data_IF_829840796226
#
_entry.id   IF_829840796226
#
_cell.length_a   1.000
_cell.length_b   1.000
_cell.length_c   1.000
_cell.angle_alpha   90.00
_cell.angle_beta   90.00
_cell.angle_gamma   90.00
#
_symmetry.space_group_name_H-M   'P 1'
#
loop_
_entity.id
_entity.type
_entity.pdbx_description
1 polymer ?
#
# COMPACT_ATOMS: atom_id res chain seq x y z
N UNK A 1 12.94 -4.46 -13.33
CA UNK A 1 13.00 -3.48 -12.53
C UNK A 1 11.48 -2.52 -13.10
N UNK A 2 10.35 -1.67 -11.96
CA UNK A 2 9.42 -1.46 -12.27
C UNK A 2 9.50 0.23 -11.54
N UNK A 3 8.71 1.46 -12.00
CA UNK A 3 8.66 2.19 -11.70
C UNK A 3 7.19 2.55 -10.79
N UNK A 4 7.27 2.79 -9.81
CA UNK A 4 5.97 3.12 -8.83
C UNK A 4 5.97 4.20 -7.97
N UNK A 5 4.99 4.88 -6.60
CA UNK A 5 4.64 5.92 -6.23
C UNK A 5 6.27 5.84 -5.09
N UNK A 6 5.72 6.82 -4.01
CA UNK A 6 6.34 7.37 -3.13
C UNK A 6 7.17 6.25 -2.27
N UNK A 7 8.16 6.67 -1.92
CA UNK A 7 8.50 5.42 -0.49
C UNK A 7 8.12 6.06 0.53
N UNK A 8 7.51 4.87 1.52
CA UNK A 8 6.80 5.35 2.41
C UNK A 8 7.69 4.86 3.74
N UNK A 9 8.13 4.27 3.87
CA UNK A 9 8.92 3.85 5.03
C UNK A 9 9.94 3.40 4.19
N UNK A 10 11.30 4.10 5.21
CA UNK A 10 12.82 4.06 4.81
C UNK A 10 13.09 3.49 6.29
N UNK A 11 14.13 2.39 6.19
CA UNK A 11 15.25 1.88 7.23
C UNK A 11 14.30 1.93 8.92
N UNK A 12 13.18 1.71 8.00
CA UNK A 12 11.98 1.53 9.71
C UNK A 12 11.13 2.72 10.09
N UNK A 13 11.40 4.07 9.47
CA UNK A 13 10.98 5.33 9.47
C UNK A 13 9.98 5.60 8.91
N UNK A 14 8.63 6.46 9.27
CA UNK A 14 7.60 7.07 8.15
C UNK A 14 8.57 7.81 7.34
N UNK A 15 8.06 8.17 6.26
CA UNK A 15 8.34 9.48 5.51
C UNK A 15 7.88 10.41 5.42
N UNK A 16 7.84 11.47 5.53
CA UNK A 16 7.60 12.55 5.46
C UNK A 16 7.10 12.58 3.68
N UNK A 17 5.74 13.03 3.84
CA UNK A 17 5.23 13.52 2.36
C UNK A 17 4.15 14.50 2.22
N UNK A 18 5.04 15.32 1.17
CA UNK A 18 3.98 16.50 1.40
C UNK A 18 3.46 17.11 -0.32
N UNK A 19 2.30 16.70 -0.68
CA UNK A 19 1.57 16.60 -1.73
C UNK A 19 0.90 17.95 -2.30
N UNK A 20 1.12 18.58 -3.44
CA UNK A 20 0.69 19.84 -4.30
C UNK A 20 -0.98 19.11 -4.61
N UNK A 21 -1.06 17.88 -4.82
CA UNK A 21 -2.68 17.09 -5.10
C UNK A 21 -2.28 16.05 -4.67
N UNK A 22 -3.37 15.91 -3.52
CA UNK A 22 -3.75 14.69 -2.93
C UNK A 22 -5.42 14.41 -2.60
N UNK A 23 -5.54 13.02 -3.06
CA UNK A 23 -7.22 12.17 -2.81
C UNK A 23 -7.33 11.39 -2.01
N UNK A 24 -8.78 11.09 -1.50
CA UNK A 24 -8.68 9.74 -1.00
C UNK A 24 -8.96 8.57 -1.93
N UNK A 25 -8.23 7.24 -1.88
CA UNK A 25 -8.35 6.63 -2.46
C UNK A 25 -7.79 5.34 -2.05
N UNK A 26 -8.75 3.61 -2.11
CA UNK A 26 -7.66 2.94 -1.48
C UNK A 26 -6.49 2.70 -2.21
N UNK A 27 -4.92 2.25 -1.64
CA UNK A 27 -4.34 2.33 -1.42
C UNK A 27 -3.72 0.84 -1.38
N UNK A 28 -2.42 0.78 -2.29
CA UNK A 28 -1.30 -0.74 -2.46
C UNK A 28 -0.29 -0.84 -2.03
N UNK A 29 -0.11 -0.96 -0.84
CA UNK A 29 2.08 -1.08 -0.43
C UNK A 29 2.19 -2.66 -0.31
N UNK A 30 3.50 -2.30 -1.01
CA UNK A 30 4.55 -3.25 -1.20
C UNK A 30 5.56 -3.17 0.25
N UNK A 31 5.97 -3.54 0.69
CA UNK A 31 6.69 -3.73 2.00
C UNK A 31 7.61 -4.73 2.36
N UNK A 32 8.64 -4.39 2.81
CA UNK A 32 9.84 -5.43 3.28
C UNK A 32 10.08 -5.69 5.00
N UNK A 33 9.87 -6.53 5.62
CA UNK A 33 10.09 -6.73 6.77
C UNK A 33 11.50 -6.47 7.13
N UNK A 34 12.28 -6.36 8.65
CA UNK A 34 13.75 -6.54 9.08
C UNK A 34 14.23 -8.11 9.03
N UNK A 35 12.76 -8.67 8.75
CA UNK A 35 13.26 -10.38 8.50
C UNK A 35 13.59 -11.08 6.90
N UNK A 36 13.40 -9.13 5.83
CA UNK A 36 13.52 -9.61 4.24
C UNK A 36 12.20 -10.51 4.09
N UNK A 37 11.12 -10.31 4.40
CA UNK A 37 9.93 -11.12 4.24
C UNK A 37 8.88 -9.95 3.53
N UNK A 38 8.53 -10.25 2.00
CA UNK A 38 7.83 -9.42 1.59
C UNK A 38 6.36 -9.16 1.62
N UNK A 39 5.73 -8.05 2.26
CA UNK A 39 4.14 -8.14 2.60
C UNK A 39 3.63 -7.18 1.38
N UNK A 40 2.25 -7.61 1.08
CA UNK A 40 1.48 -7.09 0.39
C UNK A 40 0.57 -6.06 1.15
N UNK A 41 0.16 -4.88 1.47
CA UNK A 41 -1.03 -4.53 2.04
C UNK A 41 -2.39 -3.99 1.32
N UNK A 42 -3.15 -3.79 1.10
CA UNK A 42 -4.32 -2.71 0.76
C UNK A 42 -5.32 -2.57 1.82
N UNK A 43 -5.27 -1.43 1.53
CA UNK A 43 -5.67 0.15 2.44
C UNK A 43 -7.03 0.37 2.43
N UNK A 44 -8.21 0.33 2.66
CA UNK A 44 -9.16 1.03 1.74
C UNK A 44 -10.56 1.24 3.07
N UNK A 45 -11.20 2.10 2.66
CA UNK A 45 -12.60 2.59 3.67
C UNK A 45 -13.70 0.85 3.93
N UNK A 46 -14.01 0.69 4.74
CA UNK A 46 -15.16 -0.14 4.97
C UNK A 46 -16.35 0.04 4.20
N UNK A 47 -16.70 1.36 3.83
CA UNK A 47 -17.64 1.72 3.18
C UNK A 47 -17.49 1.39 1.96
N UNK A 48 -16.34 1.19 1.15
CA UNK A 48 -15.79 1.10 -0.29
C UNK A 48 -14.75 1.24 -0.71
N UNK A 49 -14.69 -0.28 -0.88
CA UNK A 49 -13.05 -0.69 -1.83
C UNK A 49 -12.85 0.06 -2.68
N UNK A 50 -13.33 0.93 -3.13
CA UNK A 50 -12.67 1.45 -4.08
C UNK A 50 -12.21 2.84 -3.53
N UNK A 51 -12.66 3.20 -2.59
CA UNK A 51 -12.13 4.62 -1.88
C UNK A 51 -11.11 4.47 -0.18
N UNK A 52 -10.60 5.12 0.15
CA UNK A 52 -9.49 4.99 1.07
C UNK A 52 -8.93 5.84 1.45
N UNK A 53 -7.72 6.28 2.42
CA UNK A 53 -6.84 7.51 3.23
C UNK A 53 -6.44 8.30 2.02
N UNK A 54 -5.53 9.38 2.44
CA UNK A 54 -4.81 10.12 1.55
C UNK A 54 -3.28 9.60 1.37
N UNK A 55 -3.03 9.78 0.10
CA UNK A 55 -1.56 9.49 0.03
C UNK A 55 0.17 9.86 1.57
N UNK A 56 -0.39 11.18 1.85
CA UNK A 56 0.13 11.62 2.81
C UNK A 56 0.20 10.97 4.45
N UNK A 57 -0.93 10.65 4.51
CA UNK A 57 -1.19 9.52 5.56
C UNK A 57 -0.62 8.50 5.49
N UNK A 58 -0.45 8.16 4.58
CA UNK A 58 0.00 6.64 4.39
C UNK A 58 1.63 6.13 4.44
N UNK A 59 2.22 6.77 4.90
CA UNK A 59 3.58 6.53 6.08
C UNK A 59 3.09 6.28 7.60
N UNK A 60 2.65 7.02 7.85
CA UNK A 60 1.92 6.57 9.30
C UNK A 60 1.15 5.71 9.54
N UNK A 61 0.23 5.38 8.62
CA UNK A 61 -0.96 4.02 8.64
C UNK A 61 0.16 3.09 8.48
N UNK A 62 1.08 2.92 7.73
CA UNK A 62 1.58 1.89 7.52
C UNK A 62 3.03 1.34 8.61
N UNK A 63 3.28 2.86 9.24
CA UNK A 63 4.11 2.48 10.78
C UNK A 63 2.90 1.95 11.63
N UNK A 64 1.87 2.22 11.78
CA UNK A 64 0.71 1.66 12.78
C UNK A 64 0.30 -0.05 12.76
N UNK A 65 0.06 -0.29 10.69
CA UNK A 65 -0.18 -1.51 10.49
C UNK A 65 1.16 -2.29 11.18
N UNK A 66 2.71 -1.81 10.96
CA UNK A 66 3.46 -2.71 11.27
C UNK A 66 4.03 -3.08 12.72
N UNK A 67 3.66 -2.22 13.90
CA UNK A 67 3.01 -1.87 14.79
C UNK A 67 1.86 -2.97 15.36
N UNK A 68 0.73 -2.95 15.02
CA UNK A 68 -0.41 -3.49 15.60
C UNK A 68 -0.16 -5.09 15.35
N UNK A 69 0.24 -5.07 14.18
CA UNK A 69 0.68 -6.98 13.35
C UNK A 69 2.06 -7.26 13.93
N UNK A 70 2.97 -6.47 14.40
CA UNK A 70 4.16 -6.87 15.05
C UNK A 70 5.01 -7.20 13.63
N UNK A 71 4.85 -6.52 12.67
CA UNK A 71 5.94 -6.85 11.19
C UNK A 71 6.78 -6.94 11.12
N UNK A 72 7.19 -5.51 11.87
CA UNK A 72 8.50 -4.81 11.76
C UNK A 72 8.91 -4.29 10.71
N UNK A 73 7.94 -3.25 9.50
CA UNK A 73 8.30 -3.20 8.30
C UNK A 73 9.78 -2.32 8.18
N UNK A 74 10.44 -2.80 7.73
CA UNK A 74 11.73 -1.78 7.24
C UNK A 74 11.97 -0.71 6.00
N UNK A 75 11.01 -1.53 5.17
CA UNK A 75 11.05 -0.46 3.85
C UNK A 75 9.35 -0.50 3.78
N UNK A 76 8.91 0.57 2.59
CA UNK A 76 7.66 0.28 1.87
C UNK A 76 7.39 1.53 1.07
N UNK A 77 7.16 0.89 0.00
CA UNK A 77 6.89 1.52 -1.45
C UNK A 77 4.54 1.97 -1.70
N UNK A 78 4.52 2.74 -1.85
CA UNK A 78 3.52 2.99 -2.90
C UNK A 78 3.20 2.22 -4.57
N UNK A 79 2.10 1.27 -4.16
CA UNK A 79 1.76 1.01 -6.02
C UNK A 79 0.48 2.01 -6.17
N UNK A 80 0.20 1.03 -7.19
CA UNK A 80 -0.45 1.69 -7.99
C UNK A 80 -2.57 1.21 -7.29
N UNK A 81 -2.98 3.01 -7.40
CA UNK A 81 -4.09 2.49 -6.01
C UNK A 81 -5.44 3.10 -6.67
N UNK A 82 -6.43 3.09 -6.06
CA UNK A 82 -7.80 3.50 -6.50
C UNK A 82 -8.39 2.55 -7.45
N UNK A 83 -8.99 2.63 -8.93
CA UNK A 83 -9.76 2.08 -9.70
C UNK A 83 -9.08 1.16 -10.43
N UNK A 84 -7.46 1.76 -10.28
CA UNK A 84 -6.63 0.82 -11.06
C UNK A 84 -5.78 -0.16 -10.19
N UNK A 85 -6.33 -0.74 -9.23
CA UNK A 85 -5.90 -1.66 -8.68
C UNK A 85 -6.74 -2.83 -8.33
N UNK A 86 -6.27 -3.91 -8.03
CA UNK A 86 -6.85 -5.38 -7.61
C UNK A 86 -5.75 -5.59 -6.57
N UNK A 87 -6.81 -6.66 -5.64
CA UNK A 87 -5.85 -7.48 -4.92
C UNK A 87 -7.11 -9.08 -4.64
N UNK A 88 -5.90 -9.77 -4.86
CA UNK A 88 -6.39 -11.06 -4.89
C UNK A 88 -5.83 -12.36 -3.65
N UNK A 89 -6.36 -13.14 -2.82
CA UNK A 89 -5.92 -13.69 -2.07
C UNK A 89 -6.63 -14.89 -1.46
N UNK A 90 -6.48 -15.76 -0.43
CA UNK A 90 -7.59 -16.83 -0.28
C UNK A 90 -8.68 -16.48 0.40
N UNK A 91 -8.60 -15.31 1.48
CA UNK A 91 -9.22 -14.73 2.31
C UNK A 91 -10.16 -13.72 2.12
N UNK A 92 -9.67 -12.33 0.63
CA UNK A 92 -9.76 -11.21 0.39
C UNK A 92 -9.86 -11.38 -1.62
N UNK A 93 -10.99 -10.44 -2.13
CA UNK A 93 -10.59 -10.37 -3.07
C UNK A 93 -11.49 -8.82 -3.72
N UNK A 94 -10.47 -8.24 -3.93
CA UNK A 94 -10.71 -7.08 -4.75
C UNK A 94 -10.38 -6.32 -6.19
N UNK A 95 -11.48 -6.05 -6.90
CA UNK A 95 -11.75 -6.03 -8.51
C UNK A 95 -11.41 -4.66 -8.45
N UNK A 96 -10.84 -4.42 -9.37
CA UNK A 96 -10.25 -3.45 -10.41
C UNK A 96 -12.07 -2.83 -11.52
N UNK A 97 -12.30 -1.32 -11.38
CA UNK A 97 -12.99 -0.58 -12.29
C UNK A 97 -11.85 -0.44 -13.50
N UNK A 98 -10.89 -0.07 -13.39
CA UNK A 98 -10.19 0.83 -14.78
C UNK A 98 -9.03 -0.50 -15.26
N UNK A 99 -8.33 -0.74 -16.32
CA UNK A 99 -7.39 -1.36 -16.97
C UNK A 99 -6.07 -1.61 -16.18
N UNK A 100 -5.63 -2.20 -15.06
CA UNK A 100 -4.11 -2.82 -14.57
C UNK A 100 -3.24 -2.51 -15.74
N UNK A 101 -2.11 -2.01 -15.34
CA UNK A 101 -0.99 -2.02 -16.66
C UNK A 101 -0.06 -3.45 -16.03
N UNK A 102 -0.15 -3.71 -14.68
CA UNK A 102 1.17 -4.92 -14.27
C UNK A 102 0.64 -5.39 -13.26
N UNK A 103 0.88 -6.35 -12.72
CA UNK A 103 0.67 -7.38 -11.57
C UNK A 103 1.90 -7.95 -11.10
N UNK A 104 1.57 -8.19 -9.53
CA UNK A 104 2.37 -8.56 -8.88
C UNK A 104 1.86 -9.72 -8.26
N UNK A 105 2.75 -11.38 -8.64
CA UNK A 105 1.58 -12.44 -8.62
C UNK A 105 3.57 -13.30 -7.70
N UNK A 106 2.56 -13.71 -6.72
CA UNK A 106 3.54 -14.66 -5.68
C UNK A 106 3.04 -16.24 -5.92
N UNK A 107 3.47 -17.17 -5.75
CA UNK A 107 3.44 -18.44 -5.76
C UNK A 107 3.79 -19.36 -5.27
#
# INVERSE_FOLDING_TARGET
>A
ALQTGPVLVENGSAVELSLARDKQARRIVAAITGSNELVFVAIYSPGSSFDGPYLEDLPLIVNHISEELNLNIADAINLDGGTASAFYSENTHISELSPIGSFFCVK
#
